data_IF_317439201193
#
_entry.id   IF_317439201193
#
_cell.length_a   1.000
_cell.length_b   1.000
_cell.length_c   1.000
_cell.angle_alpha   90.00
_cell.angle_beta   90.00
_cell.angle_gamma   90.00
#
_symmetry.space_group_name_H-M   'P 1'
#
loop_
_entity.id
_entity.type
_entity.pdbx_description
1 polymer ?
#
# COMPACT_ATOMS: atom_id res chain seq x y z
N UNK A 1 15.82 -21.65 15.81
CA UNK A 1 14.68 -21.56 14.36
C UNK A 1 14.28 -23.24 14.01
N UNK A 2 13.19 -23.64 13.70
CA UNK A 2 12.44 -25.06 13.66
C UNK A 2 12.66 -25.36 12.30
N UNK A 3 12.88 -26.41 11.75
CA UNK A 3 12.29 -27.28 10.40
C UNK A 3 11.12 -26.65 10.37
N UNK A 4 10.53 -26.97 8.72
CA UNK A 4 9.48 -27.48 8.26
C UNK A 4 8.38 -27.68 8.87
N UNK A 5 8.63 -29.05 9.22
CA UNK A 5 7.71 -30.02 9.74
C UNK A 5 7.46 -29.49 11.09
N UNK A 6 8.51 -29.08 11.95
CA UNK A 6 8.38 -28.52 13.55
C UNK A 6 7.31 -27.73 13.89
N UNK A 7 8.26 -26.58 12.71
CA UNK A 7 7.28 -25.40 12.67
C UNK A 7 5.43 -25.57 12.04
N UNK A 8 4.82 -26.73 11.07
CA UNK A 8 4.12 -27.02 10.73
C UNK A 8 2.79 -27.45 11.80
N UNK A 9 3.77 -28.47 12.97
CA UNK A 9 3.30 -29.12 14.15
C UNK A 9 3.34 -27.76 15.03
N UNK A 10 3.74 -27.09 15.25
CA UNK A 10 3.51 -25.84 16.18
C UNK A 10 2.60 -24.60 15.93
N UNK A 11 2.13 -24.42 14.63
CA UNK A 11 1.05 -24.29 13.78
C UNK A 11 -0.44 -24.45 14.19
N UNK A 12 -0.15 -25.95 13.39
CA UNK A 12 -1.27 -26.63 14.12
C UNK A 12 -1.78 -26.74 15.27
N UNK A 13 -0.84 -26.96 16.28
CA UNK A 13 -0.95 -27.24 18.01
C UNK A 13 -1.56 -25.92 18.11
N UNK A 14 -1.77 -24.49 17.19
CA UNK A 14 -2.20 -23.15 18.65
C UNK A 14 -0.51 -22.61 18.88
N UNK A 15 0.30 -22.30 18.38
CA UNK A 15 1.44 -21.85 18.96
C UNK A 15 1.58 -20.44 18.29
N UNK A 16 0.91 -20.63 17.19
CA UNK A 16 1.05 -19.13 16.61
C UNK A 16 -0.47 -18.11 16.47
N UNK A 17 -1.08 -18.68 17.18
CA UNK A 17 -2.66 -18.22 16.73
C UNK A 17 -2.78 -16.60 17.98
N UNK A 18 -2.02 -16.32 19.04
CA UNK A 18 -1.99 -15.51 19.00
C UNK A 18 -1.17 -14.15 18.05
N UNK A 19 -0.31 -14.83 17.43
CA UNK A 19 0.62 -13.66 16.56
C UNK A 19 -0.51 -13.71 15.49
N UNK A 20 -1.60 -14.67 14.97
CA UNK A 20 -2.64 -14.21 13.72
C UNK A 20 -3.46 -13.52 14.60
N UNK A 21 -4.23 -13.88 15.60
CA UNK A 21 -4.83 -12.68 15.81
C UNK A 21 -4.28 -11.46 16.01
N UNK A 22 -3.56 -10.87 16.40
CA UNK A 22 -2.59 -10.14 16.12
C UNK A 22 -2.77 -9.13 14.92
N UNK A 23 -2.73 -10.07 13.50
CA UNK A 23 -2.24 -9.53 12.04
C UNK A 23 -3.30 -9.54 11.88
N UNK A 24 -4.39 -10.59 11.69
CA UNK A 24 -5.63 -10.53 10.95
C UNK A 24 -7.16 -10.69 11.72
N UNK A 25 -7.12 -10.68 13.37
CA UNK A 25 -8.05 -10.71 14.05
C UNK A 25 -8.45 -11.41 14.69
N UNK A 26 -8.81 -11.38 16.00
CA UNK A 26 -9.15 -12.35 16.92
C UNK A 26 -10.49 -13.10 17.02
N UNK A 27 -11.40 -13.14 16.12
CA UNK A 27 -11.96 -14.00 16.23
C UNK A 27 -11.56 -15.34 15.61
N UNK A 28 -12.44 -16.60 16.32
CA UNK A 28 -11.94 -17.81 16.12
C UNK A 28 -11.81 -18.32 14.20
N UNK A 29 -12.90 -17.87 13.37
CA UNK A 29 -12.76 -18.35 12.01
C UNK A 29 -11.38 -17.78 11.01
N UNK A 30 -11.10 -16.56 11.61
CA UNK A 30 -9.92 -15.52 11.11
C UNK A 30 -8.78 -16.55 11.38
N UNK A 31 -9.04 -16.63 12.77
CA UNK A 31 -7.23 -17.73 13.53
C UNK A 31 -7.20 -18.86 12.62
N UNK A 32 -8.29 -19.71 12.40
CA UNK A 32 -8.67 -21.33 12.20
C UNK A 32 -8.11 -20.93 10.30
N UNK A 33 -8.39 -20.16 9.99
CA UNK A 33 -8.00 -19.89 8.53
C UNK A 33 -7.06 -19.27 8.18
N UNK A 34 -5.95 -18.62 8.87
CA UNK A 34 -4.85 -18.13 8.89
C UNK A 34 -3.90 -19.20 9.14
N UNK A 35 -4.34 -20.31 10.05
CA UNK A 35 -3.48 -21.57 10.31
C UNK A 35 -3.34 -22.67 9.01
N UNK A 36 -4.49 -23.04 8.72
CA UNK A 36 -4.66 -23.20 7.00
C UNK A 36 -4.29 -22.53 6.33
N UNK A 37 -3.63 -21.74 6.09
CA UNK A 37 -3.25 -21.02 4.89
C UNK A 37 -1.71 -21.01 5.03
N UNK A 38 -0.94 -20.99 6.51
CA UNK A 38 -0.08 -20.91 6.62
C UNK A 38 0.79 -22.09 6.25
N UNK A 39 -0.20 -23.57 6.94
CA UNK A 39 0.38 -24.53 6.86
C UNK A 39 0.36 -24.75 5.37
N UNK A 40 -0.21 -24.76 4.30
CA UNK A 40 -0.72 -25.03 2.69
C UNK A 40 0.44 -24.07 2.25
N UNK A 41 1.34 -23.34 2.94
CA UNK A 41 1.99 -22.37 1.74
C UNK A 41 3.55 -23.44 2.35
N UNK A 42 3.30 -23.66 3.65
CA UNK A 42 4.36 -24.65 3.92
C UNK A 42 4.40 -25.70 3.07
N UNK A 43 3.64 -26.46 2.91
CA UNK A 43 3.39 -27.92 2.49
C UNK A 43 4.21 -27.19 0.92
N UNK A 44 3.64 -26.29 0.17
CA UNK A 44 4.30 -26.21 -1.19
C UNK A 44 5.59 -25.47 -1.62
N UNK A 45 6.27 -24.67 0.07
CA UNK A 45 7.50 -24.73 0.10
C UNK A 45 8.15 -26.15 -0.06
N UNK A 46 7.60 -27.06 1.04
CA UNK A 46 8.26 -28.54 1.05
C UNK A 46 8.39 -28.89 -0.41
N UNK A 47 7.14 -29.09 -0.86
CA UNK A 47 7.18 -29.35 -2.73
C UNK A 47 7.82 -29.12 -3.21
N UNK A 48 8.61 -27.76 -3.12
CA UNK A 48 9.44 -27.00 -4.28
C UNK A 48 10.89 -26.97 -3.47
N UNK A 49 11.30 -26.86 -2.87
CA UNK A 49 12.49 -26.79 -1.98
C UNK A 49 13.18 -27.94 -0.76
N UNK A 50 12.15 -29.14 -1.08
CA UNK A 50 12.75 -30.01 -0.06
C UNK A 50 12.09 -29.88 1.05
N UNK A 51 11.88 -31.36 2.09
CA UNK A 51 11.56 -31.60 3.33
C UNK A 51 12.85 -31.17 4.47
N UNK A 52 12.29 -31.24 5.54
CA UNK A 52 13.21 -31.15 6.59
C UNK A 52 14.47 -29.88 6.85
N UNK A 53 14.22 -28.50 5.95
CA UNK A 53 14.84 -27.41 5.90
C UNK A 53 14.04 -26.67 7.23
N UNK A 54 15.25 -26.27 7.83
CA UNK A 54 15.41 -24.75 9.00
C UNK A 54 13.96 -23.21 8.11
N UNK A 55 13.33 -22.65 8.67
CA UNK A 55 12.75 -22.02 7.49
C UNK A 55 12.03 -20.77 8.53
N UNK A 56 11.52 -19.89 8.53
CA UNK A 56 11.15 -18.98 8.70
C UNK A 56 9.64 -18.18 8.40
N UNK A 57 8.84 -17.44 8.91
CA UNK A 57 7.81 -16.73 8.23
C UNK A 57 7.61 -15.33 8.20
N UNK A 58 7.27 -14.90 6.96
CA UNK A 58 7.31 -13.77 7.23
C UNK A 58 5.86 -12.91 6.87
N UNK A 59 5.42 -11.76 7.08
CA UNK A 59 4.60 -11.00 6.74
C UNK A 59 4.25 -10.12 6.47
N UNK A 60 3.76 -9.22 5.06
CA UNK A 60 3.76 -7.71 4.63
C UNK A 60 2.64 -7.55 4.19
N UNK A 61 1.63 -6.67 4.88
CA UNK A 61 0.07 -6.16 4.51
C UNK A 61 0.29 -5.62 3.10
N UNK A 62 -0.75 -4.82 2.63
CA UNK A 62 -0.95 -4.13 1.45
C UNK A 62 -1.52 -2.72 2.76
N UNK A 63 -2.17 -1.75 1.71
CA UNK A 63 -2.17 -0.52 2.24
C UNK A 63 -3.51 0.08 1.57
N UNK A 64 -3.96 1.03 2.37
CA UNK A 64 -4.99 1.95 1.75
C UNK A 64 -4.83 2.89 1.85
N UNK A 65 -5.11 3.91 1.17
CA UNK A 65 -4.71 5.54 1.19
C UNK A 65 -6.47 6.12 1.78
N UNK A 66 -5.91 6.81 3.00
CA UNK A 66 -6.88 7.53 3.66
C UNK A 66 -7.36 8.77 3.21
N UNK A 67 -6.13 9.77 2.64
CA UNK A 67 -6.54 10.70 2.28
C UNK A 67 -5.13 11.70 2.19
N UNK A 68 -4.88 12.92 1.20
CA UNK A 68 -3.92 13.43 0.50
C UNK A 68 -3.43 12.41 -0.59
N UNK A 69 -4.47 12.44 -1.66
CA UNK A 69 -4.46 11.83 -3.24
C UNK A 69 -3.91 12.88 -3.59
N UNK A 70 -2.59 11.74 -4.49
CA UNK A 70 -1.95 12.43 -5.66
C UNK A 70 -0.69 13.81 -4.72
N UNK A 71 -0.68 13.89 -3.63
CA UNK A 71 0.19 14.74 -2.97
C UNK A 71 1.21 14.53 -2.83
N UNK A 72 1.93 13.39 -2.54
CA UNK A 72 3.03 13.11 -1.86
C UNK A 72 4.22 12.98 -3.27
N UNK A 73 3.64 12.77 -4.74
CA UNK A 73 4.56 13.48 -5.54
C UNK A 73 5.16 15.58 -5.93
N UNK A 74 4.45 15.94 -5.27
CA UNK A 74 4.49 17.23 -4.70
C UNK A 74 5.11 17.57 -2.91
N UNK A 75 5.76 16.59 -2.68
CA UNK A 75 6.27 16.33 -1.12
C UNK A 75 5.34 17.11 -0.44
N UNK A 76 4.18 16.82 -0.50
CA UNK A 76 3.08 17.18 0.09
C UNK A 76 2.49 16.36 1.34
N UNK A 77 1.73 16.40 1.90
CA UNK A 77 1.09 15.24 3.17
C UNK A 77 -0.09 14.38 3.03
N UNK A 78 0.62 12.69 2.88
CA UNK A 78 -0.65 11.91 3.25
C UNK A 78 -0.69 10.82 4.27
N UNK A 79 -2.28 10.46 4.57
CA UNK A 79 -2.97 9.53 5.58
C UNK A 79 -3.01 8.02 4.59
N UNK A 80 -2.20 7.48 5.24
CA UNK A 80 -2.65 5.76 4.88
C UNK A 80 -2.77 4.83 5.72
N UNK A 81 -3.09 3.47 5.82
CA UNK A 81 -3.34 2.45 6.59
C UNK A 81 -2.76 0.96 5.87
N UNK A 82 -2.46 0.65 6.80
CA UNK A 82 -1.99 -1.00 6.65
C UNK A 82 -3.02 -1.53 6.55
N UNK A 83 -3.68 -2.61 5.97
CA UNK A 83 -5.14 -3.72 5.62
C UNK A 83 -4.43 -5.07 6.06
N UNK A 84 -5.64 -6.15 6.42
CA UNK A 84 -5.03 -7.17 6.87
C UNK A 84 -5.32 -7.91 5.29
N UNK A 85 -5.02 -7.98 4.68
CA UNK A 85 -4.80 -8.64 3.20
C UNK A 85 -3.26 -8.37 3.24
N UNK A 86 -2.49 -9.31 2.65
CA UNK A 86 -1.17 -9.77 2.97
C UNK A 86 -0.25 -10.48 2.07
N UNK A 87 1.27 -10.42 1.74
CA UNK A 87 1.49 -11.03 1.60
C UNK A 87 2.52 -12.24 2.60
N UNK A 88 2.23 -13.13 2.36
CA UNK A 88 3.03 -14.13 3.07
C UNK A 88 3.92 -14.70 2.79
N UNK A 89 5.65 -15.70 3.11
CA UNK A 89 6.73 -16.27 2.53
C UNK A 89 7.23 -17.30 3.54
N UNK A 90 7.57 -17.97 3.03
CA UNK A 90 8.04 -19.02 4.10
C UNK A 90 9.71 -19.41 3.56
N UNK A 91 10.38 -19.08 4.16
CA UNK A 91 12.38 -18.90 3.69
C UNK A 91 13.05 -19.71 4.49
N UNK A 92 14.00 -20.39 3.54
CA UNK A 92 15.11 -21.09 4.24
C UNK A 92 16.34 -20.59 3.73
N UNK A 93 17.51 -19.98 4.57
CA UNK A 93 18.71 -19.78 3.56
C UNK A 93 19.37 -20.90 3.04
N UNK A 94 20.19 -20.32 2.13
CA UNK A 94 21.39 -21.63 1.33
C UNK A 94 22.59 -20.57 0.60
N UNK A 95 23.44 -21.09 0.55
CA UNK A 95 24.92 -20.78 0.73
C UNK A 95 25.54 -20.60 -0.38
N UNK A 96 24.24 -20.32 -1.60
CA UNK A 96 24.95 -20.23 -3.11
C UNK A 96 24.85 -18.74 -3.50
N UNK A 97 24.30 -17.89 -3.00
CA UNK A 97 24.62 -16.41 -2.48
C UNK A 97 23.55 -16.10 -4.31
N UNK A 98 22.05 -16.64 -4.25
CA UNK A 98 21.08 -16.73 -5.14
C UNK A 98 19.45 -16.28 -3.80
N UNK A 99 18.90 -15.92 -4.72
CA UNK A 99 17.41 -15.85 -3.98
C UNK A 99 16.63 -16.38 -5.39
N UNK A 100 16.14 -17.63 -4.40
CA UNK A 100 14.95 -17.72 -5.31
C UNK A 100 13.68 -17.76 -4.77
N UNK A 101 12.77 -17.07 -5.60
CA UNK A 101 11.57 -16.87 -5.14
C UNK A 101 11.04 -17.17 -6.03
N UNK A 102 9.42 -18.78 -5.48
CA UNK A 102 8.14 -18.66 -6.21
C UNK A 102 6.82 -18.16 -5.59
N UNK A 103 6.45 -17.38 -6.50
CA UNK A 103 4.78 -17.24 -5.78
C UNK A 103 3.60 -17.47 -6.34
N UNK A 104 3.11 -18.16 -5.51
CA UNK A 104 1.59 -18.79 -5.67
C UNK A 104 0.89 -18.10 -7.16
N UNK A 105 0.41 -19.14 -7.79
CA UNK A 105 0.15 -18.61 -8.96
C UNK A 105 0.44 -18.33 -10.65
N UNK A 106 1.97 -18.18 -10.26
CA UNK A 106 2.51 -17.53 -10.92
C UNK A 106 3.76 -18.38 -11.71
N UNK A 107 3.84 -19.28 -12.16
CA UNK A 107 4.72 -20.49 -13.24
C UNK A 107 6.04 -19.95 -13.23
N UNK A 108 6.82 -19.60 -12.35
CA UNK A 108 8.02 -18.91 -13.15
C UNK A 108 8.58 -18.54 -11.64
N UNK A 109 9.87 -19.09 -11.64
CA UNK A 109 10.62 -18.88 -10.36
C UNK A 109 11.72 -17.68 -10.73
N UNK A 110 11.51 -16.77 -9.80
CA UNK A 110 12.41 -15.43 -9.58
C UNK A 110 13.70 -15.95 -9.41
N UNK A 111 14.93 -16.10 -9.67
CA UNK A 111 16.44 -16.32 -9.91
C UNK A 111 17.50 -15.56 -9.85
N UNK A 112 17.60 -14.62 -8.43
CA UNK A 112 18.68 -13.50 -8.31
C UNK A 112 20.05 -13.92 -7.60
N UNK A 113 20.89 -13.88 -8.80
CA UNK A 113 22.19 -13.87 -8.15
C UNK A 113 22.88 -12.62 -7.45
N UNK A 114 22.89 -12.37 -6.54
CA UNK A 114 23.84 -11.54 -5.48
C UNK A 114 25.03 -11.17 -5.59
N UNK A 115 25.86 -11.70 -6.70
CA UNK A 115 27.15 -11.17 -6.48
C UNK A 115 27.67 -10.24 -7.35
N UNK A 116 26.18 -9.84 -8.26
CA UNK A 116 25.86 -7.88 -9.18
C UNK A 116 24.43 -7.61 -8.64
N UNK A 117 24.98 -6.78 -7.72
CA UNK A 117 23.88 -6.12 -7.99
C UNK A 117 23.10 -4.74 -8.31
N UNK A 118 23.73 -4.73 -9.51
CA UNK A 118 23.84 -3.60 -10.69
C UNK A 118 22.63 -3.84 -11.25
N UNK A 119 21.64 -2.91 -11.82
CA UNK A 119 20.62 -2.92 -12.62
C UNK A 119 20.51 -3.69 -13.78
N UNK A 120 20.13 -4.83 -13.90
CA UNK A 120 19.85 -5.68 -15.38
C UNK A 120 18.59 -5.57 -15.77
N UNK A 121 19.14 -5.09 -17.28
CA UNK A 121 17.87 -4.48 -18.23
C UNK A 121 16.50 -6.06 -18.74
N UNK A 122 17.46 -7.41 -18.26
CA UNK A 122 16.28 -8.44 -18.76
C UNK A 122 15.60 -8.36 -17.55
N UNK A 123 15.64 -8.02 -17.03
CA UNK A 123 14.92 -7.54 -15.14
C UNK A 123 13.65 -6.71 -14.93
N UNK A 124 14.38 -5.54 -15.82
CA UNK A 124 13.09 -4.22 -15.61
C UNK A 124 11.93 -4.92 -16.11
N UNK A 125 11.06 -4.18 -15.04
CA UNK A 125 9.67 -4.32 -15.02
C UNK A 125 9.07 -6.04 -14.33
N UNK A 126 9.79 -6.81 -14.01
CA UNK A 126 10.02 -8.04 -13.68
C UNK A 126 10.34 -8.04 -11.89
N UNK A 127 9.56 -8.93 -11.10
CA UNK A 127 9.57 -9.28 -9.53
C UNK A 127 11.25 -9.32 -9.16
N UNK A 128 12.14 -9.79 -9.93
CA UNK A 128 13.66 -10.49 -9.97
C UNK A 128 14.32 -8.47 -10.10
N UNK A 129 14.03 -7.69 -10.41
CA UNK A 129 14.53 -6.40 -10.48
C UNK A 129 13.93 -5.84 -8.49
N UNK A 130 13.25 -6.10 -8.52
CA UNK A 130 12.65 -5.56 -7.32
C UNK A 130 13.99 -6.40 -6.29
N UNK A 131 14.09 -7.48 -6.13
CA UNK A 131 14.45 -8.48 -5.00
C UNK A 131 16.09 -8.10 -5.24
N UNK A 132 16.34 -7.99 -6.59
CA UNK A 132 17.74 -7.09 -6.69
C UNK A 132 18.19 -5.71 -5.94
N UNK A 133 16.91 -5.01 -6.44
CA UNK A 133 17.25 -3.69 -6.14
C UNK A 133 17.19 -3.47 -4.26
N UNK A 134 16.18 -4.08 -3.65
CA UNK A 134 16.08 -4.01 -2.46
C UNK A 134 17.43 -4.86 -1.91
N UNK A 135 18.40 -6.05 -2.49
CA UNK A 135 19.30 -6.71 -1.81
C UNK A 135 20.28 -5.19 -2.44
N UNK A 136 20.76 -4.79 -3.19
CA UNK A 136 21.47 -3.87 -3.33
C UNK A 136 21.50 -2.41 -2.56
N UNK A 137 20.23 -1.65 -2.29
CA UNK A 137 19.45 -0.84 -1.27
C UNK A 137 20.40 -1.10 0.33
N UNK A 138 19.97 -2.56 0.56
CA UNK A 138 20.51 -3.13 1.67
C UNK A 138 22.25 -2.80 2.22
N UNK A 139 22.74 -3.49 1.09
CA UNK A 139 24.38 -3.49 0.62
C UNK A 139 24.30 -2.06 0.46
N UNK A 140 23.92 -0.87 0.02
CA UNK A 140 24.34 0.68 -0.33
C UNK A 140 24.06 1.13 1.70
N UNK A 141 23.52 0.90 2.05
CA UNK A 141 23.04 1.31 3.88
C UNK A 141 23.96 0.49 4.44
N UNK A 142 25.18 -0.65 4.01
CA UNK A 142 25.91 -0.94 4.77
C UNK A 142 25.80 -2.72 5.37
N UNK A 143 23.97 -2.97 5.28
CA UNK A 143 23.74 -4.32 5.65
C UNK A 143 24.40 -5.32 5.09
N UNK A 144 23.95 -6.72 5.41
CA UNK A 144 24.45 -7.97 4.86
C UNK A 144 23.26 -8.77 4.15
N UNK A 145 23.71 -8.95 2.82
CA UNK A 145 22.80 -9.85 1.74
C UNK A 145 23.58 -11.44 1.90
N UNK A 146 22.29 -12.42 1.60
CA UNK A 146 22.74 -13.16 1.11
C UNK A 146 21.49 -14.28 0.62
N UNK A 147 21.80 -15.88 -0.09
CA UNK A 147 20.92 -16.29 -0.45
C UNK A 147 20.08 -17.49 0.26
N UNK A 148 18.62 -17.01 -0.43
CA UNK A 148 17.74 -17.07 0.55
C UNK A 148 16.55 -17.87 -0.64
N UNK A 149 15.81 -19.44 -0.57
CA UNK A 149 14.18 -19.84 -1.30
C UNK A 149 13.63 -19.87 -0.30
N UNK A 150 12.56 -18.87 -1.55
CA UNK A 150 11.38 -18.64 -0.56
C UNK A 150 9.85 -19.35 -1.55
N UNK A 151 8.91 -19.31 -0.94
CA UNK A 151 7.45 -19.85 -1.82
C UNK A 151 6.42 -18.40 -0.40
N UNK A 152 6.11 -17.43 -1.86
CA UNK A 152 5.27 -16.72 -1.23
C UNK A 152 3.77 -16.52 -1.71
N UNK A 153 2.68 -16.55 -0.88
CA UNK A 153 1.09 -16.53 -1.16
C UNK A 153 0.77 -15.08 -0.94
N UNK A 154 -0.34 -14.56 -1.84
CA UNK A 154 -0.67 -12.75 -1.75
C UNK A 154 -2.11 -13.28 -1.56
N UNK A 155 -2.72 -12.25 -0.60
CA UNK A 155 -4.40 -11.94 -0.59
C UNK A 155 -4.28 -10.82 -0.95
N UNK A 156 -3.00 -9.71 -1.00
CA UNK A 156 -3.06 -8.75 -1.99
C UNK A 156 -3.82 -8.51 -2.99
N UNK A 157 -4.68 -7.83 -3.41
CA UNK A 157 -5.82 -8.25 -4.88
C UNK A 157 -4.90 -7.14 -5.73
N UNK A 158 -3.99 -8.20 -6.94
CA UNK A 158 -3.44 -7.36 -7.74
C UNK A 158 -4.17 -5.88 -8.77
N UNK A 159 -3.70 -5.23 -9.20
CA UNK A 159 -4.30 -3.95 -10.06
C UNK A 159 -6.03 -3.31 -9.06
N UNK A 160 -6.15 -3.86 -7.70
CA UNK A 160 -6.97 -3.14 -7.04
C UNK A 160 -6.87 -2.35 -6.04
N UNK A 161 -5.56 -0.90 -6.37
CA UNK A 161 -5.14 -0.29 -5.69
C UNK A 161 -4.50 -0.72 -4.13
N UNK A 162 -4.36 -1.49 -3.60
CA UNK A 162 -3.83 -1.89 -2.18
C UNK A 162 -2.79 -1.98 -2.17
N UNK A 163 -1.84 -1.57 -3.56
CA UNK A 163 -0.03 -2.02 -3.34
C UNK A 163 0.58 -3.17 -3.19
N UNK A 164 0.12 -4.40 -4.08
CA UNK A 164 1.07 -5.12 -4.06
C UNK A 164 2.56 -5.42 -4.27
N UNK A 165 2.47 -4.50 -4.94
CA UNK A 165 3.96 -4.44 -5.21
C UNK A 165 5.18 -3.95 -4.08
N UNK A 166 4.48 -2.92 -3.67
CA UNK A 166 5.04 -2.29 -2.35
C UNK A 166 4.80 -3.47 -1.26
N UNK A 167 3.96 -4.24 -1.09
CA UNK A 167 3.62 -5.74 -0.24
C UNK A 167 5.07 -6.12 -0.55
N UNK A 168 5.47 -6.97 -1.64
CA UNK A 168 6.33 -7.86 -2.01
C UNK A 168 8.03 -6.70 -1.81
N UNK A 169 7.76 -6.00 -1.96
CA UNK A 169 9.37 -5.25 -1.76
C UNK A 169 9.61 -5.10 -0.17
N UNK A 170 8.63 -4.74 0.40
CA UNK A 170 8.71 -4.84 2.06
C UNK A 170 8.68 -6.45 2.46
N UNK A 171 8.23 -7.14 1.72
CA UNK A 171 8.58 -8.31 2.93
C UNK A 171 10.27 -8.67 2.11
N UNK A 172 10.56 -8.94 0.98
CA UNK A 172 11.77 -8.79 0.77
C UNK A 172 12.94 -8.75 1.54
N UNK A 173 12.99 -7.17 1.66
CA UNK A 173 13.46 -6.26 2.34
C UNK A 173 13.33 -6.91 3.90
N UNK A 174 12.22 -7.13 5.22
CA UNK A 174 12.41 -7.46 6.12
C UNK A 174 13.04 -9.10 6.14
N UNK A 175 12.84 -9.87 5.09
CA UNK A 175 13.48 -11.17 4.84
C UNK A 175 14.72 -10.87 5.25
N UNK A 176 15.75 -10.11 4.26
CA UNK A 176 16.88 -9.60 4.65
C UNK A 176 17.02 -9.43 5.93
N UNK A 177 16.55 -8.35 6.57
CA UNK A 177 16.67 -7.84 7.65
C UNK A 177 16.79 -8.87 8.89
N UNK A 178 15.65 -10.15 8.63
CA UNK A 178 15.69 -10.73 9.72
C UNK A 178 16.74 -12.09 9.52
N UNK A 179 17.01 -12.14 7.97
CA UNK A 179 17.93 -13.70 7.76
C UNK A 179 19.30 -13.17 7.98
N UNK A 180 19.95 -11.85 7.77
CA UNK A 180 20.85 -11.35 7.57
C UNK A 180 21.17 -10.22 8.20
N UNK A 181 20.25 -9.81 8.95
CA UNK A 181 21.01 -8.60 9.71
C UNK A 181 20.19 -8.60 10.96
N UNK A 182 20.25 -9.55 11.80
CA UNK A 182 19.91 -9.85 13.08
C UNK A 182 18.71 -9.19 13.58
N UNK A 183 17.47 -9.19 12.60
CA UNK A 183 16.45 -8.31 13.13
C UNK A 183 16.30 -6.81 13.05
N UNK A 184 17.93 -6.66 12.93
CA UNK A 184 18.30 -4.92 13.58
C UNK A 184 17.09 -3.79 13.46
N UNK A 185 16.33 -3.71 14.02
CA UNK A 185 15.01 -2.67 13.96
C UNK A 185 15.53 -0.83 14.06
N UNK A 186 16.85 -0.88 14.38
CA UNK A 186 17.81 0.47 14.88
C UNK A 186 18.25 0.95 13.78
N UNK A 187 19.05 0.19 13.25
CA UNK A 187 19.26 0.20 11.44
C UNK A 187 18.62 -0.14 9.96
N UNK A 188 17.67 -0.72 10.60
CA UNK A 188 16.87 -1.06 9.38
C UNK A 188 14.85 -1.26 10.05
N UNK A 189 14.99 0.22 10.50
CA UNK A 189 13.85 0.53 10.52
C UNK A 189 12.75 0.43 9.53
N UNK A 190 11.47 0.34 9.81
CA UNK A 190 10.73 0.14 8.63
C UNK A 190 10.07 1.65 7.87
N UNK A 191 10.82 2.35 8.03
CA UNK A 191 11.15 3.77 7.16
C UNK A 191 12.09 4.05 6.36
N UNK A 192 12.96 3.20 7.13
CA UNK A 192 14.66 3.07 6.40
C UNK A 192 14.36 1.61 4.99
N UNK A 193 13.04 0.37 5.42
CA UNK A 193 13.07 -0.18 4.89
C UNK A 193 11.98 -0.02 3.33
N UNK A 194 11.07 1.17 3.88
CA UNK A 194 10.54 1.21 2.83
C UNK A 194 10.96 2.44 1.78
N UNK A 195 12.15 3.08 2.33
CA UNK A 195 12.94 3.71 1.01
C UNK A 195 13.78 2.95 0.28
N UNK A 196 14.82 1.64 0.80
CA UNK A 196 15.11 0.67 0.48
C UNK A 196 14.18 -0.09 -0.87
N UNK A 197 12.61 0.04 -0.70
CA UNK A 197 11.86 -0.78 -1.02
C UNK A 197 11.56 0.61 -2.57
N UNK A 198 11.31 1.21 -2.40
CA UNK A 198 11.18 2.52 -3.27
C UNK A 198 12.57 2.88 -4.27
N UNK A 199 13.65 2.84 -4.01
CA UNK A 199 14.94 2.59 -4.44
C UNK A 199 14.83 1.43 -4.96
N UNK A 200 13.96 0.86 -4.72
CA UNK A 200 14.13 -1.12 -5.67
C UNK A 200 13.65 -0.31 -7.02
N UNK A 201 11.90 -0.06 -6.50
CA UNK A 201 11.01 -0.10 -7.66
C UNK A 201 11.84 1.49 -8.92
N UNK A 202 12.45 2.05 -8.03
CA UNK A 202 12.41 3.83 -9.12
C UNK A 202 13.89 3.16 -10.29
N UNK A 203 15.31 2.30 -9.35
CA UNK A 203 16.14 2.49 -10.03
C UNK A 203 16.03 1.11 -10.74
N UNK A 204 15.36 0.27 -10.28
CA UNK A 204 15.55 -1.60 -11.02
C UNK A 204 14.54 -2.17 -11.67
N UNK A 205 13.45 -1.67 -11.03
CA UNK A 205 11.84 -1.85 -11.98
C UNK A 205 11.93 -0.83 -12.95
N UNK A 206 12.48 0.21 -12.69
CA UNK A 206 12.47 1.29 -13.66
C UNK A 206 10.99 2.06 -13.91
N UNK A 207 10.27 2.19 -12.38
CA UNK A 207 8.81 2.49 -12.67
C UNK A 207 8.82 3.59 -10.91
N UNK A 208 8.63 5.41 -11.64
CA UNK A 208 8.74 6.33 -11.01
C UNK A 208 7.56 6.05 -9.86
N UNK A 209 7.90 5.55 -8.60
CA UNK A 209 6.59 5.97 -7.49
C UNK A 209 7.25 6.48 -6.78
N UNK A 210 5.97 7.30 -5.36
CA UNK A 210 6.03 8.01 -4.30
C UNK A 210 6.78 6.77 -3.02
N UNK A 211 6.69 7.79 -1.65
CA UNK A 211 6.92 6.52 -1.15
C UNK A 211 6.18 5.74 0.01
N UNK A 212 4.69 6.64 -0.53
CA UNK A 212 3.72 6.14 0.67
C UNK A 212 3.64 5.58 0.73
N UNK A 213 3.26 4.43 -0.45
CA UNK A 213 2.95 2.89 -0.29
C UNK A 213 3.89 1.77 0.37
N UNK A 214 5.25 2.31 -0.09
CA UNK A 214 6.27 0.91 0.77
C UNK A 214 6.32 1.71 2.15
N UNK A 215 6.20 2.68 2.92
CA UNK A 215 5.82 3.20 3.98
C UNK A 215 4.44 2.74 4.61
N UNK A 216 3.84 2.85 4.15
CA UNK A 216 2.50 2.26 4.76
C UNK A 216 2.29 0.59 4.83
N UNK A 217 2.63 -0.14 3.98
CA UNK A 217 2.84 -1.84 3.99
C UNK A 217 4.29 -1.92 5.30
N UNK A 218 5.60 -1.37 4.97
CA UNK A 218 6.38 -1.40 6.36
C UNK A 218 6.05 -0.96 7.22
N UNK A 219 5.31 0.28 7.63
CA UNK A 219 5.09 0.15 8.94
C UNK A 219 3.92 0.00 9.88
N UNK A 220 3.19 -0.01 8.89
CA UNK A 220 1.30 -0.68 9.67
C UNK A 220 0.52 0.15 10.30
N UNK A 221 -0.87 0.21 11.05
CA UNK A 221 -1.65 1.30 11.84
C UNK A 221 -2.03 1.92 10.42
N UNK A 222 -2.58 2.92 11.11
CA UNK A 222 -2.98 4.64 10.31
C UNK A 222 -1.35 5.26 10.66
N UNK A 223 -1.18 5.88 9.22
CA UNK A 223 0.15 6.59 9.50
C UNK A 223 -0.12 7.66 8.90
N UNK A 224 0.28 9.06 8.86
CA UNK A 224 0.37 10.29 8.39
C UNK A 224 2.13 10.80 8.14
N UNK A 225 2.20 10.67 6.78
CA UNK A 225 3.71 11.05 5.88
C UNK A 225 3.54 12.51 5.56
N UNK A 226 4.69 13.12 6.17
CA UNK A 226 4.91 14.49 5.67
C UNK A 226 6.16 14.39 4.83
N UNK A 227 6.00 14.79 3.45
CA UNK A 227 7.29 14.32 2.58
C UNK A 227 7.82 15.51 2.23
N UNK A 228 8.22 16.75 3.42
CA UNK A 228 8.55 18.20 3.23
C UNK A 228 10.65 17.86 3.07
N UNK A 229 10.82 17.25 3.55
CA UNK A 229 12.01 16.58 3.58
C UNK A 229 12.09 15.09 3.18
N UNK A 230 12.42 15.29 1.84
CA UNK A 230 12.18 14.14 0.51
C UNK A 230 13.22 12.62 1.29
N UNK A 231 14.45 13.05 1.94
CA UNK A 231 15.16 12.22 2.70
C UNK A 231 15.52 11.32 3.80
N UNK A 232 14.15 12.19 4.07
CA UNK A 232 14.03 12.05 5.89
C UNK A 232 12.47 12.81 6.04
N UNK A 233 11.42 11.72 5.36
CA UNK A 233 9.64 11.57 5.82
C UNK A 233 9.46 11.87 7.51
N UNK A 234 8.60 12.44 7.79
CA UNK A 234 8.62 12.68 9.19
C UNK A 234 6.68 11.83 9.18
N UNK A 235 7.37 10.83 9.87
CA UNK A 235 6.27 9.45 9.60
C UNK A 235 5.60 9.71 11.14
N UNK A 236 4.02 9.55 11.06
CA UNK A 236 3.45 10.06 12.67
C UNK A 236 2.31 8.71 12.61
N UNK A 237 2.25 7.65 13.83
CA UNK A 237 1.34 6.47 13.79
C UNK A 237 0.08 6.85 14.60
N UNK A 238 -0.97 6.49 14.17
CA UNK A 238 -2.20 6.97 15.00
C UNK A 238 -2.82 5.54 15.56
N UNK A 239 -3.24 5.17 16.55
CA UNK A 239 -4.24 3.94 16.68
C UNK A 239 -5.42 4.45 16.08
N UNK A 240 -6.15 3.63 15.63
CA UNK A 240 -7.43 3.92 14.91
C UNK A 240 -8.28 2.00 14.81
N UNK A 241 -9.18 1.91 15.63
CA UNK A 241 -10.04 0.83 15.42
C UNK A 241 -11.23 1.37 15.14
N UNK A 242 -11.97 0.87 13.93
CA UNK A 242 -12.77 0.93 13.03
C UNK A 242 -13.71 0.74 13.81
N UNK A 243 -13.87 -0.97 13.82
CA UNK A 243 -14.97 -1.80 14.58
C UNK A 243 -15.25 -1.00 15.62
N UNK A 244 -14.29 -0.87 16.51
CA UNK A 244 -14.75 0.17 18.17
C UNK A 244 -15.73 1.14 18.12
N UNK A 245 -15.76 1.79 16.31
CA UNK A 245 -16.64 2.72 15.85
C UNK A 245 -17.93 2.42 15.62
N UNK A 246 -17.89 1.01 15.64
CA UNK A 246 -19.22 0.36 14.76
C UNK A 246 -19.10 0.26 13.43
N UNK A 247 -17.90 0.87 12.59
CA UNK A 247 -18.10 0.60 11.27
C UNK A 247 -17.12 -0.52 10.71
N UNK A 248 -17.06 -0.56 9.43
CA UNK A 248 -16.05 -1.83 8.87
C UNK A 248 -15.39 -0.82 7.75
N UNK A 249 -14.22 -0.75 6.94
CA UNK A 249 -13.21 -0.27 6.00
C UNK A 249 -13.98 -1.33 4.80
N UNK A 250 -14.51 -0.46 3.80
CA UNK A 250 -14.74 -1.90 2.62
C UNK A 250 -14.00 -0.78 1.27
N UNK A 251 -13.61 -1.93 0.84
CA UNK A 251 -12.71 -1.47 -1.02
C UNK A 251 -13.37 -2.10 -1.49
N UNK A 252 -14.19 -1.39 -2.57
CA UNK A 252 -15.19 -1.95 -3.98
C UNK A 252 -14.49 -1.62 -5.48
N UNK A 253 -13.61 -2.87 -6.01
CA UNK A 253 -13.60 -2.77 -7.07
C UNK A 253 -14.42 -2.79 -8.11
N UNK A 254 -14.50 -2.18 -8.63
CA UNK A 254 -15.34 -1.72 -9.93
C UNK A 254 -14.60 -2.11 -11.20
N UNK A 255 -14.17 -2.87 -11.11
CA UNK A 255 -13.29 -4.18 -12.63
C UNK A 255 -12.94 -3.34 -13.82
N UNK A 256 -12.66 -1.35 -13.89
CA UNK A 256 -12.36 -0.95 -14.43
C UNK A 256 -10.70 -1.14 -14.72
N UNK A 257 -10.31 -1.16 -16.09
CA UNK A 257 -9.34 -1.50 -16.65
C UNK A 257 -8.08 -0.23 -16.43
N UNK A 258 -6.72 -0.61 -16.01
CA UNK A 258 -5.95 0.09 -15.86
C UNK A 258 -4.85 0.08 -17.38
N UNK A 259 -5.43 -0.36 -18.31
CA UNK A 259 -4.82 -0.29 -19.58
C UNK A 259 -4.53 1.16 -20.32
N UNK A 260 -3.70 1.87 -20.56
CA UNK A 260 -3.41 2.94 -21.14
C UNK A 260 -3.93 4.36 -20.56
N UNK A 261 -3.83 3.89 -19.18
CA UNK A 261 -3.97 5.45 -18.07
C UNK A 261 -2.62 6.13 -17.74
N UNK A 262 -1.47 5.51 -18.09
CA UNK A 262 -0.32 5.95 -18.14
C UNK A 262 -0.02 7.18 -18.37
N UNK A 263 -0.57 7.93 -19.06
CA UNK A 263 -0.71 9.90 -19.73
C UNK A 263 -1.35 10.08 -18.61
N UNK A 264 -2.51 9.73 -17.92
CA UNK A 264 -3.32 10.02 -17.12
C UNK A 264 -2.92 10.43 -16.10
N UNK A 265 -2.40 9.27 -15.42
CA UNK A 265 -1.49 9.28 -14.00
C UNK A 265 -0.30 10.25 -14.08
N UNK A 266 0.62 10.38 -15.58
CA UNK A 266 1.77 11.35 -15.15
C UNK A 266 0.99 12.44 -15.48
N UNK A 267 -0.11 12.97 -16.15
CA UNK A 267 -0.81 14.19 -16.46
C UNK A 267 -0.68 14.97 -15.23
N UNK A 268 -1.65 13.79 -14.11
CA UNK A 268 -1.80 14.47 -12.76
C UNK A 268 -0.61 15.43 -12.28
N UNK A 269 0.71 14.56 -11.72
CA UNK A 269 1.90 15.27 -11.35
C UNK A 269 2.66 15.85 -12.20
N UNK A 270 2.57 16.30 -13.96
CA UNK A 270 3.47 16.91 -14.56
C UNK A 270 2.31 18.59 -14.35
N UNK A 271 1.40 18.37 -14.77
CA UNK A 271 0.42 20.04 -14.53
C UNK A 271 0.77 20.57 -12.90
N UNK A 272 0.36 19.72 -11.79
CA UNK A 272 1.38 20.33 -10.49
C UNK A 272 2.62 20.78 -10.46
N UNK A 273 3.53 19.90 -10.85
CA UNK A 273 4.61 20.79 -11.20
C UNK A 273 5.10 21.85 -12.00
N UNK A 274 3.95 21.86 -13.08
CA UNK A 274 4.46 23.49 -14.07
C UNK A 274 3.77 24.38 -13.30
N UNK A 275 2.50 24.28 -12.56
CA UNK A 275 2.67 25.09 -11.26
C UNK A 275 3.75 25.87 -10.54
N UNK A 276 4.28 24.90 -9.88
CA UNK A 276 5.32 25.01 -9.05
C UNK A 276 6.64 25.74 -10.17
N UNK A 277 6.82 25.58 -11.00
CA UNK A 277 7.66 26.21 -11.85
C UNK A 277 7.57 27.41 -12.78
N UNK A 278 6.15 27.89 -12.86
CA UNK A 278 5.89 29.04 -12.57
C UNK A 278 6.39 30.08 -11.83
N UNK A 279 6.51 29.25 -10.61
CA UNK A 279 7.38 29.93 -9.68
C UNK A 279 8.80 30.06 -9.46
N UNK A 280 9.46 29.27 -10.72
CA UNK A 280 10.57 28.77 -10.33
C UNK A 280 11.25 27.68 -9.17
N UNK A 281 10.33 27.13 -8.84
CA UNK A 281 9.99 25.71 -7.99
C UNK A 281 9.99 24.79 -8.95
N UNK A 282 10.26 23.48 -7.85
CA UNK A 282 10.15 22.19 -8.48
C UNK A 282 8.98 21.51 -8.14
N UNK A 283 7.95 21.99 -7.07
CA UNK A 283 7.20 21.05 -6.63
C UNK A 283 6.38 22.15 -5.51
N UNK A 284 5.13 22.05 -5.66
CA UNK A 284 4.19 22.73 -5.28
C UNK A 284 3.77 23.02 -3.84
N UNK A 285 4.84 22.29 -2.76
CA UNK A 285 5.05 22.04 -1.50
C UNK A 285 5.96 23.42 -1.24
N UNK A 286 6.97 24.11 -1.92
CA UNK A 286 8.03 25.01 -1.79
C UNK A 286 7.11 26.29 -2.33
N UNK A 287 6.15 26.55 -2.68
CA UNK A 287 5.15 27.33 -3.38
C UNK A 287 4.54 27.96 -2.10
N UNK A 288 3.97 29.14 -1.52
CA UNK A 288 3.36 29.43 -0.81
C UNK A 288 2.22 29.29 -1.06
N UNK A 289 1.05 29.17 -0.52
CA UNK A 289 -0.15 28.93 -0.86
C UNK A 289 -0.85 30.73 -1.57
N UNK A 290 -0.63 30.88 -0.30
CA UNK A 290 -1.26 32.76 -0.41
C UNK A 290 -0.65 33.26 -1.63
N UNK A 291 0.55 33.08 -2.27
CA UNK A 291 1.23 33.34 -3.40
C UNK A 291 0.36 33.26 -4.29
N UNK A 292 0.80 31.55 -4.60
CA UNK A 292 -0.20 31.16 -5.32
C UNK A 292 -1.66 31.47 -6.08
N UNK A 293 -2.49 31.66 -4.90
CA UNK A 293 -3.78 32.18 -4.91
C UNK A 293 -3.59 33.40 -5.46
N UNK A 294 -3.00 34.33 -5.05
CA UNK A 294 -2.59 36.23 -5.60
C UNK A 294 -2.43 35.79 -7.36
N UNK A 295 -1.68 34.76 -7.68
CA UNK A 295 -1.17 34.87 -8.77
C UNK A 295 -2.09 34.17 -10.18
N UNK A 296 -2.85 33.26 -9.43
CA UNK A 296 -3.68 32.58 -10.30
C UNK A 296 -4.35 33.06 -12.06
N UNK A 297 -4.29 34.23 -12.09
CA UNK A 297 -5.17 35.18 -12.70
C UNK A 297 -3.95 35.23 -14.12
N UNK A 298 -2.11 34.76 -13.24
CA UNK A 298 -1.33 34.90 -14.33
C UNK A 298 -0.68 33.47 -14.43
N UNK A 299 -0.74 32.49 -13.55
CA UNK A 299 -0.50 31.44 -13.94
C UNK A 299 -1.73 30.55 -14.36
N UNK A 300 -2.67 30.64 -14.71
CA UNK A 300 -3.97 29.81 -15.71
C UNK A 300 -3.44 30.33 -17.09
N UNK A 301 -2.74 31.49 -17.44
CA UNK A 301 -2.52 31.56 -18.82
C UNK A 301 -1.34 30.39 -19.27
N UNK A 302 -0.42 30.25 -18.33
CA UNK A 302 0.41 29.42 -18.94
C UNK A 302 0.23 28.16 -18.98
N UNK A 303 -0.49 27.93 -17.81
CA UNK A 303 -0.29 26.33 -17.56
C UNK A 303 -2.01 25.92 -17.55
N UNK A 304 -2.90 26.97 -17.90
CA UNK A 304 -4.14 25.97 -18.07
C UNK A 304 -4.88 26.05 -16.95
N UNK A 305 -6.21 26.04 -16.99
CA UNK A 305 -7.18 25.80 -15.82
C UNK A 305 -7.46 24.83 -15.27
N UNK A 306 -6.91 23.58 -15.82
CA UNK A 306 -6.58 21.99 -15.11
C UNK A 306 -5.64 22.17 -13.91
N UNK A 307 -4.44 22.87 -14.55
CA UNK A 307 -2.93 22.55 -13.61
C UNK A 307 -3.82 23.51 -12.57
N UNK A 308 -4.22 24.81 -12.50
CA UNK A 308 -4.55 25.21 -11.19
C UNK A 308 -5.57 24.55 -10.47
N UNK A 309 -6.64 24.17 -11.16
CA UNK A 309 -7.71 23.40 -10.03
C UNK A 309 -6.88 22.19 -9.22
N UNK A 310 -5.82 21.51 -9.49
CA UNK A 310 -5.25 20.78 -9.34
C UNK A 310 -4.02 21.27 -8.17
N UNK A 311 -3.68 22.20 -8.62
CA UNK A 311 -2.78 22.62 -7.69
C UNK A 311 -3.63 23.10 -6.33
N UNK A 312 -4.78 23.97 -6.82
CA UNK A 312 -5.45 23.98 -5.50
C UNK A 312 -6.29 22.47 -4.76
N UNK A 313 -6.12 21.79 -5.25
CA UNK A 313 -6.37 20.34 -4.82
C UNK A 313 -5.22 19.71 -3.69
N UNK A 314 -4.12 20.15 -4.02
CA UNK A 314 -2.86 19.60 -3.41
C UNK A 314 -2.86 20.64 -2.25
N UNK A 315 -2.90 21.48 -2.15
CA UNK A 315 -3.00 22.47 -0.87
C UNK A 315 -4.28 21.73 -0.07
N UNK A 316 -5.18 21.78 -0.28
CA UNK A 316 -6.25 21.48 0.54
C UNK A 316 -6.09 20.24 1.05
N UNK A 317 -5.77 19.37 0.10
CA UNK A 317 -5.57 17.51 0.33
C UNK A 317 -4.67 17.33 1.15
N UNK A 318 -3.58 18.36 1.33
CA UNK A 318 -2.36 17.65 2.10
C UNK A 318 -2.47 18.34 3.80
N UNK A 319 -3.56 19.98 3.66
CA UNK A 319 -4.05 20.19 4.70
C UNK A 319 -4.93 19.17 4.96
N UNK A 320 -5.85 18.59 4.44
CA UNK A 320 -6.82 17.86 4.90
C UNK A 320 -6.37 16.44 5.77
N UNK A 321 -5.20 15.75 4.86
CA UNK A 321 -4.49 14.75 5.44
C UNK A 321 -4.34 15.12 7.32
N UNK A 322 -3.63 16.12 7.30
CA UNK A 322 -3.54 15.98 8.73
C UNK A 322 -4.22 16.65 9.57
N UNK A 323 -5.34 17.09 8.82
CA UNK A 323 -6.79 17.48 10.03
C UNK A 323 -7.16 15.97 10.39
N UNK A 324 -7.23 14.81 9.22
CA UNK A 324 -7.83 13.52 9.19
C UNK A 324 -6.65 13.11 10.86
N UNK A 325 -5.65 13.04 10.37
CA UNK A 325 -4.96 12.43 11.67
C UNK A 325 -4.71 13.11 13.09
N UNK A 326 -5.23 14.61 12.85
CA UNK A 326 -5.81 15.43 14.54
C UNK A 326 -6.91 14.62 14.58
N UNK A 327 -7.75 14.59 13.42
CA UNK A 327 -9.63 13.86 13.84
C UNK A 327 -9.50 12.42 14.58
N UNK A 328 -8.39 12.07 14.00
CA UNK A 328 -8.35 10.50 14.96
C UNK A 328 -7.82 10.65 15.64
N UNK A 329 -7.10 11.15 16.27
CA UNK A 329 -5.98 11.57 17.79
C UNK A 329 -6.83 12.10 18.27
N UNK A 330 -7.98 13.05 17.94
CA UNK A 330 -8.66 13.68 19.22
C UNK A 330 -10.01 12.66 19.42
N UNK A 331 -10.15 11.49 18.90
CA UNK A 331 -11.79 10.76 18.99
C UNK A 331 -12.77 11.20 18.22
N UNK A 332 -12.56 12.36 17.43
CA UNK A 332 -14.07 12.80 16.53
C UNK A 332 -14.20 12.01 15.46
N UNK A 333 -14.77 10.77 15.41
CA UNK A 333 -15.18 10.38 14.29
C UNK A 333 -16.17 11.18 13.49
N UNK A 334 -16.82 11.78 13.64
CA UNK A 334 -17.69 12.74 12.70
C UNK A 334 -16.78 13.81 12.07
N UNK A 335 -16.30 14.01 12.07
CA UNK A 335 -15.19 14.86 11.72
C UNK A 335 -14.24 14.07 10.31
N UNK A 336 -13.62 12.88 11.22
CA UNK A 336 -13.13 12.26 10.42
C UNK A 336 -14.05 11.74 9.30
N UNK A 337 -15.01 11.42 8.98
CA UNK A 337 -15.98 10.86 7.86
C UNK A 337 -16.07 11.95 7.24
N UNK A 338 -16.38 13.73 7.79
CA UNK A 338 -16.81 14.46 7.01
C UNK A 338 -15.64 14.78 6.60
N UNK A 339 -14.13 14.89 6.84
CA UNK A 339 -13.14 15.27 5.71
C UNK A 339 -12.67 13.41 4.93
N UNK A 340 -13.37 12.63 4.84
CA UNK A 340 -12.99 11.62 3.78
C UNK A 340 -13.71 12.26 2.52
N UNK A 341 -15.46 12.44 3.12
CA UNK A 341 -16.07 13.01 1.84
C UNK A 341 -15.70 14.28 1.61
N UNK A 342 -14.98 15.29 1.79
CA UNK A 342 -14.55 16.27 1.87
C UNK A 342 -13.07 16.23 0.62
N UNK A 343 -12.32 15.37 0.87
CA UNK A 343 -11.11 14.51 0.09
C UNK A 343 -11.83 14.05 -1.07
N UNK A 344 -12.93 13.07 -1.00
CA UNK A 344 -13.70 12.22 -2.05
C UNK A 344 -13.39 13.65 -3.40
N UNK A 345 -14.77 14.38 -2.59
CA UNK A 345 -15.49 15.99 -3.66
C UNK A 345 -14.02 16.46 -4.29
N UNK A 346 -12.75 16.38 -3.29
CA UNK A 346 -12.02 17.17 -4.02
C UNK A 346 -10.82 16.13 -5.25
N UNK A 347 -10.65 15.21 -4.91
CA UNK A 347 -10.36 14.13 -6.04
C UNK A 347 -11.12 14.18 -7.29
N UNK A 348 -12.29 14.00 -7.30
CA UNK A 348 -13.60 14.40 -8.54
C UNK A 348 -13.41 15.52 -9.12
N UNK A 349 -13.20 16.35 -8.11
CA UNK A 349 -14.00 18.21 -8.95
C UNK A 349 -12.63 18.93 -8.89
N UNK A 350 -11.37 19.04 -8.38
CA UNK A 350 -10.17 19.46 -8.60
C UNK A 350 -8.75 18.71 -9.32
N UNK A 351 -8.66 17.62 -8.54
CA UNK A 351 -7.77 16.82 -9.01
C UNK A 351 -8.48 15.76 -10.26
N UNK A 352 -9.88 15.68 -10.75
CA UNK A 352 -10.41 15.00 -11.82
C UNK A 352 -9.44 14.12 -12.40
N UNK A 353 -9.24 13.01 -10.80
CA UNK A 353 -9.18 11.53 -11.54
C UNK A 353 -9.83 10.61 -11.48
N UNK A 354 -11.22 10.84 -11.06
CA UNK A 354 -12.55 10.01 -10.53
C UNK A 354 -12.79 8.93 -12.30
N UNK A 355 -12.16 9.34 -13.33
CA UNK A 355 -12.52 8.84 -14.84
C UNK A 355 -11.72 9.17 -15.86
N UNK A 356 -11.22 8.68 -17.22
CA UNK A 356 -10.29 9.07 -17.95
C UNK A 356 -11.60 9.92 -19.05
N UNK A 357 -10.57 11.31 -18.82
CA UNK A 357 -11.57 12.04 -20.53
C UNK A 357 -11.48 10.91 -21.50
N UNK A 358 -10.35 10.32 -21.61
CA UNK A 358 -10.41 9.65 -22.92
C UNK A 358 -11.07 8.49 -23.52
N UNK A 359 -12.09 8.07 -22.24
CA UNK A 359 -13.00 7.21 -22.68
C UNK A 359 -14.23 7.52 -21.29
N UNK A 360 -15.19 8.58 -22.02
CA UNK A 360 -16.02 9.11 -20.87
C UNK A 360 -17.01 8.02 -20.76
N UNK A 361 -17.17 7.13 -21.41
CA UNK A 361 -18.17 6.02 -20.94
C UNK A 361 -18.06 4.99 -20.02
N UNK A 362 -16.87 5.04 -19.70
CA UNK A 362 -15.79 4.24 -18.42
C UNK A 362 -16.14 4.73 -17.51
N UNK A 363 -17.09 4.58 -16.56
CA UNK A 363 -16.96 5.75 -15.55
C UNK A 363 -17.12 4.44 -14.33
N UNK A 364 -16.55 3.39 -13.49
CA UNK A 364 -16.74 2.78 -12.63
C UNK A 364 -16.67 3.20 -11.71
N UNK A 365 -15.50 4.23 -11.72
CA UNK A 365 -14.95 4.55 -9.98
C UNK A 365 -16.33 5.80 -9.81
N UNK A 366 -16.82 6.25 -10.58
CA UNK A 366 -17.66 7.57 -10.45
C UNK A 366 -19.66 6.85 -10.08
N UNK A 367 -19.67 5.38 -10.57
CA UNK A 367 -20.88 4.61 -10.38
C UNK A 367 -20.83 4.08 -8.99
N UNK A 368 -19.76 3.67 -8.66
CA UNK A 368 -19.29 3.21 -7.47
C UNK A 368 -19.63 4.42 -6.30
N UNK A 369 -19.01 5.67 -6.47
CA UNK A 369 -19.69 6.28 -5.34
C UNK A 369 -20.55 6.67 -5.34
N UNK A 370 -21.33 7.05 -6.55
CA UNK A 370 -22.92 6.89 -6.26
C UNK A 370 -23.79 6.08 -5.58
N UNK A 371 -23.17 5.18 -5.83
CA UNK A 371 -23.91 3.77 -5.08
C UNK A 371 -23.84 3.80 -3.39
N UNK A 372 -22.75 4.10 -3.28
CA UNK A 372 -22.22 4.57 -2.14
C UNK A 372 -22.65 5.78 -1.51
N UNK A 373 -22.96 6.62 -2.25
CA UNK A 373 -23.77 7.74 -1.16
C UNK A 373 -25.09 7.43 -1.07
N UNK A 374 -25.99 7.34 -1.78
CA UNK A 374 -27.41 6.64 -2.13
C UNK A 374 -27.36 5.26 -0.67
N UNK A 375 -26.87 4.16 -1.10
CA UNK A 375 -26.84 3.49 0.20
C UNK A 375 -26.69 3.88 1.58
N UNK A 376 -25.29 4.48 1.81
CA UNK A 376 -25.03 5.00 2.74
C UNK A 376 -25.88 6.17 3.46
N UNK A 377 -26.37 7.30 2.64
CA UNK A 377 -27.32 7.95 2.82
C UNK A 377 -26.96 9.20 4.40
N UNK A 378 -25.38 9.50 4.19
CA UNK A 378 -25.22 10.51 5.22
C UNK A 378 -24.62 9.85 6.35
N UNK A 379 -24.79 8.67 6.57
CA UNK A 379 -24.42 7.23 7.88
C UNK A 379 -22.94 6.86 7.66
N UNK A 380 -21.90 7.60 6.78
CA UNK A 380 -20.61 6.90 6.25
C UNK A 380 -19.85 7.57 5.37
N UNK A 381 -18.86 7.27 4.96
CA UNK A 381 -17.90 8.09 4.28
C UNK A 381 -17.11 7.20 3.00
N UNK A 382 -16.97 7.62 2.25
CA UNK A 382 -16.43 7.48 0.87
C UNK A 382 -15.61 8.12 0.01
N UNK A 383 -15.08 7.79 -0.40
CA UNK A 383 -13.81 8.36 -2.07
C UNK A 383 -13.20 7.74 -3.09
N UNK A 384 -13.01 7.93 -3.83
CA UNK A 384 -11.83 6.93 -4.31
C UNK A 384 -10.40 7.26 -3.79
N UNK A 385 -9.59 6.02 -4.10
CA UNK A 385 -8.56 5.94 -3.95
C UNK A 385 -7.12 5.63 -4.25
N UNK A 386 -5.96 5.99 -3.68
CA UNK A 386 -4.71 5.65 -4.94
C UNK A 386 -4.74 6.43 -6.26
N UNK A 387 -4.54 5.90 -7.32
CA UNK A 387 -4.41 6.91 -8.75
C UNK A 387 -5.47 7.00 -9.21
N UNK A 388 -6.94 6.29 -8.59
CA UNK A 388 -8.31 6.79 -10.14
C UNK A 388 -8.21 6.68 -10.80
N UNK A 389 -8.66 7.46 -11.66
CA UNK A 389 -9.09 6.45 -13.27
C UNK A 389 -9.83 5.40 -13.31
N UNK A 390 -9.66 4.57 -12.76
CA UNK A 390 -10.15 3.36 -12.65
C UNK A 390 -9.84 2.46 -11.31
N UNK A 391 -10.04 1.11 -11.59
CA UNK A 391 -10.02 0.78 -10.09
C UNK A 391 -10.63 0.34 -8.99
N UNK A 392 -10.22 0.91 -7.69
CA UNK A 392 -11.24 1.12 -6.60
C UNK A 392 -11.36 2.12 -6.08
N UNK A 393 -12.56 2.46 -5.13
CA UNK A 393 -12.85 2.87 -4.06
C UNK A 393 -12.99 2.43 -2.63
N UNK A 394 -12.81 3.23 -2.14
CA UNK A 394 -12.86 3.88 -0.63
C UNK A 394 -14.36 3.59 0.51
N UNK A 395 -14.88 2.67 0.85
CA UNK A 395 -16.11 3.19 1.89
C UNK A 395 -15.78 2.99 3.65
N UNK A 396 -16.08 4.02 3.98
CA UNK A 396 -16.39 3.69 6.00
C UNK A 396 -17.76 3.23 5.91
N UNK A 397 -17.88 2.56 6.39
CA UNK A 397 -19.11 1.61 6.08
C UNK A 397 -20.22 1.17 7.67
N UNK A 398 -21.21 1.94 8.53
CA UNK A 398 -21.66 1.08 9.35
C UNK A 398 -21.70 -0.26 9.48
N UNK A 399 -21.33 -1.07 10.72
CA UNK A 399 -22.03 -2.08 11.04
C UNK A 399 -23.54 -2.77 10.22
N UNK A 400 -24.12 -1.87 10.84
CA UNK A 400 -25.41 -2.31 10.27
C UNK A 400 -26.00 -1.82 9.24
N UNK A 401 -25.48 -1.58 8.02
CA UNK A 401 -25.28 -1.57 7.01
C UNK A 401 -24.66 -2.01 5.55
N UNK A 402 -23.83 -2.45 6.69
CA UNK A 402 -22.64 -3.73 5.84
C UNK A 402 -23.20 -4.53 4.76
N UNK A 403 -24.05 -5.66 5.45
CA UNK A 403 -24.75 -6.95 3.98
C UNK A 403 -25.15 -5.78 2.79
N UNK A 404 -26.31 -4.41 3.48
CA UNK A 404 -26.84 -3.78 2.01
C UNK A 404 -26.01 -3.11 1.52
N UNK A 405 -24.48 -2.50 1.82
CA UNK A 405 -23.82 -2.28 1.01
C UNK A 405 -23.07 -3.04 0.24
N UNK A 406 -22.53 -3.92 0.89
CA UNK A 406 -21.86 -5.06 -0.26
C UNK A 406 -23.04 -5.44 -1.06
N UNK A 407 -24.15 -6.01 -0.87
CA UNK A 407 -24.56 -6.30 -1.91
C UNK A 407 -24.99 -5.52 -2.90
N UNK A 408 -25.09 -4.15 -2.31
CA UNK A 408 -25.26 -3.39 -3.61
C UNK A 408 -24.63 -2.94 -4.34
N UNK A 409 -22.64 -3.06 -4.00
CA UNK A 409 -21.92 -2.97 -4.92
C UNK A 409 -21.44 -4.57 -5.98
N UNK A 410 -21.89 -5.47 -5.19
CA UNK A 410 -21.53 -6.80 -5.99
C UNK A 410 -22.39 -7.44 -6.92
N UNK A 411 -24.21 -6.60 -6.46
CA UNK A 411 -24.98 -6.78 -7.40
C UNK A 411 -24.34 -5.65 -9.11
N UNK A 412 -23.78 -4.86 -8.55
CA UNK A 412 -23.30 -4.06 -9.72
C UNK A 412 -22.36 -4.78 -10.55
N UNK A 413 -21.34 -4.98 -9.97
CA UNK A 413 -19.69 -4.67 -10.22
C UNK A 413 -19.11 -6.78 -10.30
N UNK A 414 -20.30 -7.47 -9.55
CA UNK A 414 -19.90 -8.68 -9.57
C UNK A 414 -19.67 -9.52 -8.09
N UNK A 415 -20.34 -10.45 -7.94
CA UNK A 415 -19.73 -11.25 -6.79
C UNK A 415 -18.66 -10.92 -6.22
N UNK A 416 -18.41 -10.46 -5.02
CA UNK A 416 -17.07 -10.84 -4.57
C UNK A 416 -16.47 -9.07 -4.62
N UNK A 417 -17.18 -8.32 -5.16
CA UNK A 417 -16.38 -7.00 -5.58
C UNK A 417 -16.59 -5.83 -4.50
N UNK A 418 -16.65 -6.27 -3.30
CA UNK A 418 -17.07 -5.34 -1.84
C UNK A 418 -16.00 -6.34 -1.05
N UNK A 419 -14.80 -5.98 -0.26
CA UNK A 419 -13.91 -6.47 0.07
C UNK A 419 -14.20 -5.86 1.17
N UNK A 420 -14.36 -6.69 2.28
CA UNK A 420 -14.74 -5.62 4.09
C UNK A 420 -13.47 -6.41 4.38
N UNK A 421 -12.26 -4.77 4.87
CA UNK A 421 -11.00 -4.82 5.45
C UNK A 421 -11.27 -4.26 7.12
N UNK A 422 -10.22 -4.61 7.69
CA UNK A 422 -9.21 -3.94 8.66
C UNK A 422 -8.51 -3.49 8.91
N UNK A 423 -7.74 -2.79 9.37
CA UNK A 423 -6.31 -2.02 9.64
C UNK A 423 -5.74 -2.68 10.22
N UNK A 424 -4.25 -2.83 10.05
CA UNK A 424 -3.51 -3.96 10.70
C UNK A 424 -2.46 -2.94 11.21
N UNK A 425 -1.92 -3.65 12.42
CA UNK A 425 -1.40 -3.19 13.30
C UNK A 425 -0.29 -2.90 13.02
N UNK A 426 0.54 -3.74 12.28
CA UNK A 426 2.06 -4.85 12.07
C UNK A 426 2.33 -4.36 10.74
N UNK A 427 2.84 -3.57 10.29
CA UNK A 427 3.46 -3.48 8.78
C UNK A 427 4.36 -4.94 8.63
N UNK A 428 5.75 -4.78 7.60
CA UNK A 428 6.24 -5.81 7.62
C UNK A 428 7.05 -6.63 8.43
N UNK A 429 6.68 -7.29 8.54
CA UNK A 429 7.59 -8.50 10.08
C UNK A 429 7.83 -9.86 9.71
N UNK A 430 8.77 -9.99 10.44
CA UNK A 430 8.97 -11.72 10.88
C UNK A 430 7.75 -12.30 11.92
N UNK A 431 7.25 -13.18 11.26
CA UNK A 431 5.96 -13.97 11.90
C UNK A 431 6.74 -14.77 13.16
N UNK A 432 6.37 -14.80 14.24
CA UNK A 432 7.44 -15.54 15.12
C UNK A 432 5.72 -15.66 16.51
N UNK A 433 5.68 -16.79 17.14
CA UNK A 433 4.53 -17.05 18.29
C UNK A 433 4.77 -15.80 19.34
N UNK A 434 5.46 -15.46 19.75
CA UNK A 434 5.72 -14.14 20.74
C UNK A 434 5.19 -12.59 20.28
N UNK A 435 5.10 -12.97 18.91
CA UNK A 435 4.69 -11.43 19.11
C UNK A 435 3.58 -10.31 19.52
#
# INVERSE_FOLDING_TARGET
MATSAELKQNILNGGYDQAFAKLYGADTATVAAQRARYVDMIDHFEENFGTGRTVCLYSAPGRTEIGGNHTDHNNGVVIAAAVNLDIIAVVAKNDENVVRVISHGFGKIDDVNLRDLTPQPVEAEHSASLIRGVAAGIVKDGGKVGGFDCYTTSDVLGGSGLSSSAAFEVCIGAIFRGEYNDNDMKRFDQVKNAMISQYAENVFFGKPCGLMDQTACAVGKVITIDFKEVGHPVVREVPFDLAAKGFALCISDTKGSHADLTDDYAAVRREMESVAEFFGKKVLRDVDEETFLEAIPEVRKVTGDRAVVRAIHFYNDSRRAGEIYEAIKADDFDRFLQLIIEGGHSSFEFNQNAYSIKNPQEQGVPLALAISQKVLNGRGAWRLQGGGFAGTIQAFVPLALLETYKNAIDAVFGAGSCHVLSVRNYGAVMVTPDM
#
